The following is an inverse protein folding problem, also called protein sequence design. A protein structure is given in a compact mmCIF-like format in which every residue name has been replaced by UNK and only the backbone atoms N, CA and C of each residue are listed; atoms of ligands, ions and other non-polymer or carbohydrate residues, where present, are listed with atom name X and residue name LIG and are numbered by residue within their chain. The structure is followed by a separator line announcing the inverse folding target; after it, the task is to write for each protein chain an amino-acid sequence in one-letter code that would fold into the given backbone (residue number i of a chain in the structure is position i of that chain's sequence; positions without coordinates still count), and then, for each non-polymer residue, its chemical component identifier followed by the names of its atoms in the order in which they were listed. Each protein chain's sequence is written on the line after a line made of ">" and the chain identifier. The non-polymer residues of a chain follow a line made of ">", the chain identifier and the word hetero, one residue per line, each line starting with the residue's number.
data_IF_177511905408
#
_entry.id   IF_177511905408
#
_cell.length_a   1.000
_cell.length_b   1.000
_cell.length_c   1.000
_cell.angle_alpha   90.00
_cell.angle_beta   90.00
_cell.angle_gamma   90.00
#
_symmetry.space_group_name_H-M   'P 1'
#
loop_
_entity.id
_entity.type
_entity.pdbx_description
1 polymer ?
#
# COMPACT_ATOMS: atom_id res chain seq x y z
N UNK A 1 -12.88 -13.93 2.45
CA UNK A 1 -11.73 -13.16 2.00
C UNK A 1 -12.57 -12.24 1.22
N UNK A 2 -12.14 -11.33 1.40
CA UNK A 2 -12.62 -9.85 0.88
C UNK A 2 -12.42 -9.65 -0.26
N UNK A 3 -12.94 -8.82 -1.22
CA UNK A 3 -12.76 -8.63 -2.83
C UNK A 3 -11.64 -7.68 -2.77
N UNK A 4 -11.35 -6.56 -1.93
CA UNK A 4 -10.23 -5.75 -1.64
C UNK A 4 -9.05 -6.40 -1.53
N UNK A 5 -8.82 -7.42 -0.61
CA UNK A 5 -8.10 -8.16 -0.18
C UNK A 5 -7.39 -9.13 -1.59
N UNK A 6 -7.92 -9.49 -2.40
CA UNK A 6 -7.91 -10.42 -3.78
C UNK A 6 -7.34 -9.11 -4.82
N UNK A 7 -7.85 -8.02 -4.96
CA UNK A 7 -7.37 -7.15 -5.43
C UNK A 7 -5.97 -6.45 -5.11
N UNK A 8 -6.13 -6.63 -3.71
CA UNK A 8 -4.67 -5.79 -3.08
C UNK A 8 -3.23 -6.99 -3.50
N UNK A 9 -3.96 -8.28 -3.28
CA UNK A 9 -2.85 -9.48 -3.90
C UNK A 9 -2.79 -8.86 -5.24
N UNK A 10 -3.26 -8.84 -6.34
CA UNK A 10 -2.87 -9.05 -7.99
C UNK A 10 -2.15 -7.90 -8.11
N UNK A 11 -2.58 -6.79 -7.05
CA UNK A 11 -1.39 -5.49 -7.17
C UNK A 11 -0.19 -6.02 -7.08
N UNK A 12 -0.04 -6.74 -5.70
CA UNK A 12 1.38 -7.15 -5.56
C UNK A 12 2.57 -7.75 -6.08
N UNK A 13 1.00 -8.89 -7.25
CA UNK A 13 2.07 -9.78 -8.41
C UNK A 13 2.34 -8.63 -9.30
N UNK A 14 1.61 -7.61 -9.94
CA UNK A 14 2.13 -7.17 -10.66
C UNK A 14 3.81 -6.15 -10.16
N UNK A 15 3.75 -5.87 -9.00
CA UNK A 15 4.82 -5.36 -8.55
C UNK A 15 6.01 -6.20 -8.51
N UNK A 16 5.65 -7.75 -8.16
CA UNK A 16 6.43 -8.91 -8.55
C UNK A 16 7.10 -8.93 -10.06
N UNK A 17 5.81 -9.09 -10.94
CA UNK A 17 6.70 -8.84 -12.11
C UNK A 17 7.15 -7.96 -13.06
N UNK A 18 7.05 -6.67 -11.84
CA UNK A 18 7.79 -5.88 -13.01
C UNK A 18 9.06 -5.84 -12.71
N UNK A 19 9.07 -6.06 -10.97
CA UNK A 19 11.15 -6.06 -10.06
C UNK A 19 11.77 -7.62 -11.00
N UNK A 20 10.71 -8.95 -11.81
CA UNK A 20 11.67 -9.38 -12.24
C UNK A 20 12.00 -9.33 -13.51
N UNK A 21 11.59 -8.72 -14.32
CA UNK A 21 12.35 -7.95 -15.63
C UNK A 21 12.89 -6.73 -15.28
N UNK A 22 14.30 -6.18 -15.43
CA UNK A 22 14.98 -5.90 -15.54
C UNK A 22 14.52 -4.12 -16.07
N UNK A 23 13.23 -3.75 -15.25
CA UNK A 23 12.41 -2.73 -15.77
C UNK A 23 12.63 -1.21 -15.05
N UNK A 24 13.06 -0.56 -15.73
CA UNK A 24 13.28 1.07 -15.37
C UNK A 24 12.22 2.16 -15.65
N UNK A 25 10.96 1.34 -15.09
CA UNK A 25 9.95 2.37 -14.69
C UNK A 25 9.16 2.18 -13.37
N UNK A 26 9.74 2.80 -12.22
CA UNK A 26 9.81 2.72 -10.95
C UNK A 26 8.45 2.99 -10.84
N UNK A 27 8.02 4.23 -11.51
CA UNK A 27 6.59 5.25 -11.30
C UNK A 27 5.31 4.11 -11.24
N UNK A 28 5.97 2.66 -12.33
CA UNK A 28 4.89 2.03 -12.46
C UNK A 28 4.86 1.11 -10.70
N UNK A 29 6.15 0.75 -10.59
CA UNK A 29 6.01 -0.39 -9.09
C UNK A 29 5.48 0.58 -8.36
N UNK A 30 5.88 1.88 -7.93
CA UNK A 30 5.30 2.79 -6.79
C UNK A 30 3.18 2.99 -7.12
N UNK A 31 2.80 3.05 -8.25
CA UNK A 31 1.64 3.05 -8.29
C UNK A 31 0.89 1.53 -7.91
N UNK A 32 1.48 0.24 -8.28
CA UNK A 32 0.69 -0.26 -7.86
C UNK A 32 0.74 -0.86 -6.30
N UNK A 33 2.48 -0.55 -5.52
CA UNK A 33 2.36 -0.75 -4.01
C UNK A 33 1.49 0.54 -3.84
N UNK A 34 0.96 1.85 -4.01
CA UNK A 34 0.01 2.51 -3.37
C UNK A 34 -1.55 1.89 -3.50
N UNK A 35 -1.74 1.59 -4.63
CA UNK A 35 -2.99 0.51 -5.23
C UNK A 35 -2.75 -0.45 -4.14
N UNK A 36 -2.20 -1.27 -3.93
CA UNK A 36 -2.09 -2.21 -3.17
C UNK A 36 -2.28 -2.37 -1.51
N UNK A 37 -1.53 -1.05 -1.35
CA UNK A 37 -1.65 -0.52 -0.11
C UNK A 37 -2.89 -0.06 0.72
N UNK A 38 -3.67 0.80 -0.41
CA UNK A 38 -4.88 1.63 -0.05
C UNK A 38 -6.29 0.50 -0.27
N UNK A 39 -5.98 -0.50 -0.86
CA UNK A 39 -6.61 -1.55 -0.82
C UNK A 39 -6.93 -2.16 0.53
N UNK A 40 -5.28 -2.44 0.62
CA UNK A 40 -4.96 -3.32 2.22
C UNK A 40 -5.99 -2.58 3.61
N UNK A 41 -6.07 -0.92 3.56
CA UNK A 41 -6.37 0.15 4.37
C UNK A 41 -7.78 0.37 4.19
N UNK A 42 -8.49 -0.14 2.81
CA UNK A 42 -9.81 -0.20 3.18
C UNK A 42 -10.33 -1.20 3.66
N UNK A 43 -9.55 -2.85 3.06
CA UNK A 43 -10.27 -3.78 3.58
C UNK A 43 -10.22 -3.33 5.50
N UNK A 44 -9.64 -3.28 5.85
CA UNK A 44 -9.65 -3.25 6.96
C UNK A 44 -10.56 -2.62 7.75
N UNK A 45 -10.67 -1.07 7.06
CA UNK A 45 -11.92 -0.14 7.19
C UNK A 45 -13.30 -0.77 7.04
N UNK A 46 -13.47 -1.55 6.02
CA UNK A 46 -14.86 -2.23 5.71
C UNK A 46 -14.84 -3.36 6.48
N UNK A 47 -14.36 -4.25 7.55
CA UNK A 47 -14.53 -4.40 8.61
C UNK A 47 -15.08 -3.54 9.78
N UNK A 48 -14.98 -2.96 10.10
CA UNK A 48 -15.15 -1.85 11.09
C UNK A 48 -16.44 -1.02 10.81
N UNK A 49 -16.62 -1.72 9.34
CA UNK A 49 -18.13 -0.65 8.67
C UNK A 49 -17.69 0.98 8.47
N UNK A 50 -16.90 1.14 7.84
CA UNK A 50 -15.69 2.53 8.19
C UNK A 50 -16.04 3.16 6.45
N UNK A 51 -16.55 4.44 6.54
CA UNK A 51 -16.61 5.03 5.14
C UNK A 51 -15.82 5.29 4.64
N UNK A 52 -15.01 4.84 3.25
CA UNK A 52 -13.64 5.18 2.89
C UNK A 52 -14.06 5.82 1.48
N UNK A 53 -14.91 6.06 1.46
CA UNK A 53 -15.74 6.74 -0.33
C UNK A 53 -14.95 8.19 -0.47
N UNK A 54 -14.13 8.25 -1.47
CA UNK A 54 -13.50 9.35 -1.87
C UNK A 54 -12.29 9.60 -1.31
N UNK A 55 -11.84 8.32 -0.42
CA UNK A 55 -10.34 8.78 0.75
C UNK A 55 -9.46 7.51 -0.54
N UNK A 56 -8.86 8.41 -1.04
CA UNK A 56 -7.48 7.97 -1.79
C UNK A 56 -6.23 7.54 -1.03
N UNK A 57 -5.88 8.47 -0.19
CA UNK A 57 -4.74 8.67 1.05
C UNK A 57 -4.59 7.97 2.17
N UNK A 58 -3.30 7.29 1.28
CA UNK A 58 -2.72 6.20 2.88
C UNK A 58 -3.00 7.21 4.32
N UNK A 59 -2.27 7.80 4.61
CA UNK A 59 -2.31 8.81 5.51
C UNK A 59 -3.97 9.14 6.29
N UNK A 60 -4.53 9.62 5.38
CA UNK A 60 -5.91 9.79 5.56
C UNK A 60 -6.79 7.94 6.07
N UNK A 61 -6.39 7.20 5.48
CA UNK A 61 -7.22 5.90 5.72
C UNK A 61 -6.34 5.54 6.78
N UNK A 62 -5.58 5.41 7.43
CA UNK A 62 -4.60 5.11 8.65
C UNK A 62 -5.37 5.79 9.83
N UNK A 63 -5.01 7.50 9.62
CA UNK A 63 -5.86 8.15 10.78
C UNK A 63 -7.14 7.58 10.79
N UNK A 64 -8.05 7.58 10.40
CA UNK A 64 -9.55 7.38 9.83
C UNK A 64 -9.75 6.14 11.01
N UNK A 65 -8.63 4.99 10.27
CA UNK A 65 -8.63 3.39 10.76
C UNK A 65 -8.52 3.73 12.41
N UNK A 66 -7.47 4.64 13.00
CA UNK A 66 -7.08 4.96 14.11
C UNK A 66 -7.74 5.73 15.29
N UNK A 67 -8.78 6.69 14.39
CA UNK A 67 -9.59 7.32 15.45
C UNK A 67 -11.04 6.04 15.83
N UNK A 68 -11.28 5.51 14.50
CA UNK A 68 -12.67 5.12 14.56
C UNK A 68 -12.65 3.18 15.45
N UNK A 69 -11.79 2.76 15.42
CA UNK A 69 -11.25 1.68 15.90
C UNK A 69 -10.44 1.40 16.83
N UNK A 70 -9.76 0.14 17.46
CA UNK A 70 -9.00 -0.70 18.59
C UNK A 70 -7.62 -0.41 17.52
N UNK A 71 -7.29 -0.85 16.67
CA UNK A 71 -6.45 -1.40 15.87
C UNK A 71 -5.00 -0.30 16.04
N UNK A 72 -4.07 -1.19 16.12
CA UNK A 72 -2.78 -0.31 17.12
C UNK A 72 -1.83 -0.62 15.32
N UNK A 73 -1.60 0.32 14.54
CA UNK A 73 -0.58 0.00 13.63
C UNK A 73 0.90 0.23 14.26
N UNK A 74 1.53 -1.02 13.77
CA UNK A 74 2.97 -1.01 13.84
C UNK A 74 3.77 0.31 13.80
N UNK A 75 4.93 0.46 14.14
CA UNK A 75 5.91 1.06 13.92
C UNK A 75 6.61 1.48 12.49
N UNK A 76 6.52 0.86 11.79
CA UNK A 76 7.41 0.39 10.73
C UNK A 76 5.71 0.90 9.46
N UNK A 77 4.73 1.41 10.14
CA UNK A 77 3.86 1.72 9.21
C UNK A 77 4.03 3.40 8.81
N UNK A 78 5.06 4.02 9.28
CA UNK A 78 5.17 5.14 8.81
C UNK A 78 6.23 5.37 7.68
N UNK A 79 6.81 3.75 7.33
CA UNK A 79 7.35 3.45 6.14
C UNK A 79 6.76 3.38 4.75
N UNK A 80 5.40 2.97 5.44
CA UNK A 80 4.04 3.07 3.84
C UNK A 80 3.75 3.88 3.59
N UNK A 81 4.05 5.34 4.37
CA UNK A 81 3.51 7.20 4.28
C UNK A 81 4.85 7.55 3.07
N UNK A 82 5.88 6.72 2.62
CA UNK A 82 7.07 7.21 1.83
C UNK A 82 6.56 6.82 0.26
N UNK A 83 5.80 6.12 -0.03
CA UNK A 83 4.91 5.73 -1.24
C UNK A 83 4.40 6.25 -1.51
N UNK A 84 3.45 7.58 -1.00
CA UNK A 84 2.37 9.14 -1.09
C UNK A 84 3.23 9.86 -1.60
N UNK A 85 4.77 10.56 -0.82
CA UNK A 85 5.82 11.20 -1.33
C UNK A 85 6.65 10.77 -2.50
N UNK A 86 6.56 9.82 -3.16
CA UNK A 86 7.53 9.06 -4.18
C UNK A 86 5.94 9.02 -5.20
N UNK A 87 5.22 8.91 -5.34
CA UNK A 87 4.28 9.30 -6.17
C UNK A 87 3.69 10.63 -6.45
N UNK A 88 3.95 11.74 -5.32
CA UNK A 88 3.50 12.99 -5.80
C UNK A 88 4.49 14.01 -6.42
N UNK A 89 6.22 13.32 -6.45
CA UNK A 89 7.19 13.67 -7.11
C UNK A 89 6.76 13.98 -8.32
N UNK A 90 6.21 13.35 -8.42
CA UNK A 90 6.48 12.27 -10.14
C UNK A 90 5.84 12.50 -10.72
N UNK A 91 4.77 13.80 -11.42
CA UNK A 91 3.54 14.24 -12.02
C UNK A 91 4.04 13.99 -13.94
N UNK A 92 3.74 12.64 -13.41
CA UNK A 92 3.95 12.60 -15.02
C UNK A 92 4.45 13.31 -16.16
N UNK A 93 5.93 12.39 -16.38
CA UNK A 93 6.97 12.90 -17.41
C UNK A 93 8.90 12.33 -16.86
N UNK A 94 8.74 11.64 -16.12
CA UNK A 94 10.32 11.50 -16.07
C UNK A 94 10.21 9.39 -15.71
N UNK A 95 10.50 8.49 -16.45
CA UNK A 95 11.14 7.29 -16.16
C UNK A 95 11.93 7.51 -15.72
N UNK A 96 12.27 7.74 -14.01
CA UNK A 96 13.24 7.73 -13.07
C UNK A 96 13.54 6.06 -12.17
N UNK A 97 14.41 5.67 -12.96
CA UNK A 97 15.13 4.54 -11.84
C UNK A 97 15.23 4.68 -10.72
N UNK A 98 15.33 4.85 -9.77
CA UNK A 98 15.47 4.40 -8.18
C UNK A 98 16.20 3.77 -8.30
N UNK A 99 17.44 3.60 -7.26
CA UNK A 99 18.02 2.36 -7.05
C UNK A 99 17.05 1.35 -5.83
N UNK A 100 17.88 0.24 -6.15
CA UNK A 100 17.21 -0.79 -5.86
C UNK A 100 16.64 -1.04 -4.28
N UNK A 101 17.65 -0.21 -3.86
CA UNK A 101 18.10 -0.24 -2.06
C UNK A 101 17.09 0.33 -1.58
N UNK A 102 16.12 1.42 -2.53
CA UNK A 102 14.91 1.98 -2.30
C UNK A 102 13.59 1.17 -1.70
N UNK A 103 13.46 -0.08 -2.65
CA UNK A 103 12.61 -0.39 -2.45
C UNK A 103 12.87 -1.72 -1.65
N UNK A 104 13.64 -1.73 -0.88
CA UNK A 104 13.96 -3.01 0.25
C UNK A 104 12.81 -3.11 1.37
N UNK A 105 13.13 -1.86 1.95
CA UNK A 105 12.22 -1.20 3.42
C UNK A 105 10.89 -0.98 3.44
N UNK A 106 10.69 -0.69 1.78
CA UNK A 106 9.27 0.01 1.86
C UNK A 106 8.25 -1.47 1.02
N UNK A 107 8.92 -2.41 0.07
CA UNK A 107 8.31 -3.54 -0.07
C UNK A 107 8.21 -4.66 1.10
N UNK A 108 9.30 -4.68 2.32
CA UNK A 108 9.01 -5.70 3.53
C UNK A 108 8.10 -4.82 4.36
N UNK A 109 7.65 -3.69 4.32
CA UNK A 109 6.48 -2.98 5.21
C UNK A 109 5.37 -3.27 4.28
N UNK A 110 5.66 -3.51 3.42
CA UNK A 110 3.83 -3.51 2.54
C UNK A 110 3.53 -4.96 2.44
N UNK A 111 4.93 -6.36 2.10
CA UNK A 111 4.39 -7.28 2.83
C UNK A 111 3.78 -7.48 4.17
N UNK A 112 5.00 -6.75 5.14
CA UNK A 112 3.76 -7.02 6.84
C UNK A 112 2.62 -5.94 6.79
N UNK A 113 2.26 -5.06 6.22
CA UNK A 113 1.06 -4.83 5.84
C UNK A 113 -0.42 -5.59 5.95
N UNK A 114 0.47 -6.58 4.76
CA UNK A 114 -0.58 -7.54 3.67
C UNK A 114 -0.98 -8.92 5.47
N UNK A 115 0.18 -9.28 5.63
CA UNK A 115 0.04 -10.47 6.84
C UNK A 115 -0.42 -9.27 8.27
N UNK A 116 -0.59 -8.28 8.41
CA UNK A 116 -0.95 -7.62 9.08
C UNK A 116 -2.19 -7.80 9.15
N UNK A 117 -2.65 -6.94 7.70
CA UNK A 117 -4.57 -7.08 7.59
C UNK A 117 -5.24 -8.57 7.23
N UNK A 118 -4.53 -9.40 6.45
CA UNK A 118 -4.85 -10.51 6.82
C UNK A 118 -5.17 -11.32 7.85
N UNK A 119 -4.50 -10.78 9.24
CA UNK A 119 -4.57 -11.02 10.47
C UNK A 119 -6.05 -10.10 11.41
N UNK A 120 -5.85 -9.27 10.52
CA UNK A 120 -7.63 -8.31 11.12
C UNK A 120 -8.63 -8.73 10.43
N UNK A 121 -8.76 -9.05 8.85
CA UNK A 121 -9.75 -9.20 8.51
C UNK A 121 -10.17 -10.58 8.45
N UNK A 122 -9.33 -11.67 9.35
CA UNK A 122 -9.71 -13.12 8.89
C UNK A 122 -11.00 -13.25 10.12
N UNK A 123 -12.06 -13.38 9.72
CA UNK A 123 -13.14 -13.66 10.31
C UNK A 123 -14.47 -14.30 9.03
#
# INVERSE_FOLDING_TARGET
>A
MSELLDKAREELEQVEELLEVDFCDDGLVFYHLQNAVTLMLKAIASEYKLNTEGIESIADLIDLIKEKTTIKFPEWISRILEIEEISISDGCGASICYDIDMYGDILDAVYQLKDFVETQVSE
#
